data_IF_793587201643
#
_entry.id   IF_793587201643
#
_cell.length_a   1.000
_cell.length_b   1.000
_cell.length_c   1.000
_cell.angle_alpha   90.00
_cell.angle_beta   90.00
_cell.angle_gamma   90.00
#
_symmetry.space_group_name_H-M   'P 1'
#
loop_
_entity.id
_entity.type
_entity.pdbx_description
1 polymer ?
#
# COMPACT_ATOMS: atom_id res chain seq x y z
N UNK A 1 40.77 26.93 4.72
CA UNK A 1 41.44 25.45 5.07
C UNK A 1 39.62 24.82 4.89
N UNK A 2 39.04 24.44 3.64
CA UNK A 2 37.80 23.91 3.48
C UNK A 2 37.78 22.78 2.42
N UNK A 3 38.93 22.24 1.97
CA UNK A 3 38.73 21.30 0.71
C UNK A 3 38.22 19.97 1.19
N UNK A 4 38.44 19.55 2.49
CA UNK A 4 38.27 18.26 3.08
C UNK A 4 36.25 18.07 3.11
N UNK A 5 35.61 18.75 2.84
CA UNK A 5 34.12 18.15 3.77
C UNK A 5 33.63 17.83 2.36
N UNK A 6 33.38 18.47 0.93
CA UNK A 6 33.50 17.96 0.13
C UNK A 6 33.34 16.43 -0.31
N UNK A 7 34.43 15.82 -0.42
CA UNK A 7 35.40 14.97 -0.94
C UNK A 7 34.23 13.56 0.14
N UNK A 8 34.53 13.97 1.45
CA UNK A 8 33.63 13.11 2.53
C UNK A 8 32.00 13.04 2.08
N UNK A 9 31.31 13.91 1.56
CA UNK A 9 30.31 14.34 1.38
C UNK A 9 29.72 13.21 0.01
N UNK A 10 30.79 13.44 -1.07
CA UNK A 10 31.02 12.73 -2.07
C UNK A 10 30.68 11.11 -1.73
N UNK A 11 31.88 10.89 -1.03
CA UNK A 11 32.15 9.37 -0.72
C UNK A 11 30.66 8.93 0.13
N UNK A 12 29.95 9.91 1.01
CA UNK A 12 28.83 9.60 1.66
C UNK A 12 27.57 9.33 0.87
N UNK A 13 27.24 10.09 -0.41
CA UNK A 13 26.76 10.02 -1.32
C UNK A 13 26.95 8.16 -2.20
N UNK A 14 27.79 8.58 -2.63
CA UNK A 14 28.07 7.31 -2.93
C UNK A 14 27.98 6.01 -2.77
N UNK A 15 28.47 5.79 -1.35
CA UNK A 15 27.97 4.70 -0.23
C UNK A 15 26.53 4.93 -0.33
N UNK A 16 25.75 5.36 -0.01
CA UNK A 16 24.51 5.87 0.19
C UNK A 16 23.79 4.90 -1.50
N UNK A 17 24.05 5.55 -2.28
CA UNK A 17 23.81 5.05 -3.87
C UNK A 17 24.42 3.78 -3.98
N UNK A 18 25.14 3.11 -3.27
CA UNK A 18 25.85 1.99 -4.00
C UNK A 18 25.49 0.85 -3.09
N UNK A 19 25.05 1.40 -1.36
CA UNK A 19 24.84 0.34 -1.07
C UNK A 19 26.47 -0.06 -0.47
N UNK A 20 27.60 0.52 -0.64
CA UNK A 20 29.09 0.02 -0.36
C UNK A 20 29.46 0.69 0.96
N UNK A 21 30.41 -0.11 1.62
CA UNK A 21 31.21 0.57 2.99
C UNK A 21 31.84 2.37 2.24
N UNK A 22 31.68 3.12 3.45
CA UNK A 22 32.29 4.32 3.22
C UNK A 22 33.27 4.20 2.45
N UNK A 23 34.14 3.82 3.30
CA UNK A 23 35.56 3.10 3.44
C UNK A 23 35.73 2.90 1.55
N UNK A 24 35.16 1.81 1.24
CA UNK A 24 35.69 1.83 -0.51
C UNK A 24 35.12 2.61 -1.16
N UNK A 25 34.06 3.64 -0.84
CA UNK A 25 33.31 4.97 -1.60
C UNK A 25 34.16 6.10 -1.68
N UNK A 26 35.28 6.19 -0.70
CA UNK A 26 36.11 6.98 -0.82
C UNK A 26 37.22 6.69 -1.08
N UNK A 27 37.78 5.42 -1.13
CA UNK A 27 38.72 4.59 -2.18
C UNK A 27 38.75 4.36 -3.54
N UNK A 28 37.25 4.57 -3.55
CA UNK A 28 36.75 4.69 -5.17
C UNK A 28 36.64 3.22 -5.88
N UNK A 29 36.63 2.34 -4.70
CA UNK A 29 36.35 0.75 -5.29
C UNK A 29 35.14 0.06 -5.43
N UNK A 30 33.69 0.96 -5.51
CA UNK A 30 33.01 0.56 -5.31
C UNK A 30 32.51 -0.45 -6.52
N UNK A 31 31.77 -1.65 -6.26
CA UNK A 31 31.47 -2.64 -7.12
C UNK A 31 29.93 -1.93 -7.88
N UNK A 32 29.47 -2.35 -9.04
CA UNK A 32 28.86 -1.64 -9.10
C UNK A 32 28.32 -3.22 -10.21
N UNK A 33 26.85 -3.54 -9.98
CA UNK A 33 26.44 -4.87 -10.50
C UNK A 33 25.50 -4.22 -11.75
N UNK A 34 24.98 -4.54 -12.49
CA UNK A 34 24.11 -4.21 -13.94
C UNK A 34 23.74 -5.63 -14.75
N UNK A 35 22.86 -5.76 -15.07
CA UNK A 35 21.56 -4.71 -14.97
C UNK A 35 21.15 -5.24 -13.57
N UNK A 36 20.11 -4.31 -13.45
CA UNK A 36 19.64 -4.35 -12.45
C UNK A 36 18.27 -5.39 -12.56
N UNK A 37 17.89 -6.08 -11.80
CA UNK A 37 16.52 -7.31 -11.93
C UNK A 37 15.19 -5.92 -11.64
N UNK A 38 14.23 -6.19 -12.14
CA UNK A 38 12.94 -5.62 -12.27
C UNK A 38 12.15 -6.26 -10.86
N UNK A 39 12.24 -5.42 -9.77
CA UNK A 39 11.49 -6.03 -9.15
C UNK A 39 9.84 -5.03 -8.59
N UNK A 40 9.75 -4.86 -9.64
CA UNK A 40 8.66 -3.57 -9.35
C UNK A 40 7.19 -5.10 -8.72
N UNK A 41 6.76 -5.89 -9.35
CA UNK A 41 6.27 -7.18 -8.38
C UNK A 41 5.84 -7.31 -7.10
N UNK A 42 7.37 -6.82 -6.35
CA UNK A 42 7.29 -7.18 -5.12
C UNK A 42 6.34 -5.94 -4.20
N UNK A 43 5.67 -4.91 -4.89
CA UNK A 43 5.09 -4.56 -4.15
C UNK A 43 3.30 -5.24 -4.12
N UNK A 44 3.35 -6.00 -5.44
CA UNK A 44 2.00 -6.88 -5.11
C UNK A 44 2.04 -8.41 -4.35
N UNK A 45 3.38 -8.43 -3.63
CA UNK A 45 3.11 -9.46 -2.71
C UNK A 45 2.64 -9.12 -0.84
N UNK A 46 1.61 -9.85 -0.54
CA UNK A 46 1.02 -8.69 0.85
C UNK A 46 2.41 -8.84 1.75
N UNK A 47 3.05 -9.56 1.71
CA UNK A 47 4.23 -9.88 3.10
C UNK A 47 4.62 -8.82 3.48
N UNK A 48 4.74 -7.63 2.50
CA UNK A 48 5.35 -5.95 2.97
C UNK A 48 4.65 -5.26 4.29
N UNK A 49 3.29 -5.51 3.84
CA UNK A 49 2.32 -5.34 5.14
C UNK A 49 2.46 -3.63 4.73
N UNK A 50 1.82 -3.47 3.47
CA UNK A 50 1.60 -1.62 3.26
C UNK A 50 3.06 -1.23 3.52
N UNK A 51 3.91 -1.56 4.12
CA UNK A 51 4.73 -0.55 4.22
C UNK A 51 5.57 -0.22 3.05
N UNK A 52 6.56 0.81 2.80
CA UNK A 52 7.15 1.11 1.31
C UNK A 52 8.30 -0.08 1.97
N UNK A 53 8.71 -0.17 0.82
CA UNK A 53 9.69 -1.38 0.15
C UNK A 53 10.79 -0.61 -0.77
N UNK A 54 11.47 -0.95 -0.41
CA UNK A 54 13.00 -0.35 -0.72
C UNK A 54 13.76 -1.38 -1.84
N UNK A 55 13.06 -0.54 -3.24
CA UNK A 55 13.14 -1.84 -4.40
C UNK A 55 14.64 -1.47 -4.67
N UNK A 56 14.87 -0.09 -4.69
CA UNK A 56 16.29 -0.19 -5.52
C UNK A 56 17.65 -1.19 -4.67
N UNK A 57 17.21 -1.19 -2.98
CA UNK A 57 17.98 -2.11 -2.47
C UNK A 57 17.80 -3.43 -3.14
N UNK A 58 16.79 -3.42 -2.84
CA UNK A 58 16.18 -5.21 -3.04
C UNK A 58 16.99 -5.53 -4.63
N UNK A 59 16.99 -4.63 -5.39
CA UNK A 59 17.01 -5.19 -7.12
C UNK A 59 19.18 -5.14 -7.11
N UNK A 60 19.59 -4.23 -6.10
CA UNK A 60 21.25 -4.28 -6.08
C UNK A 60 21.46 -5.74 -5.18
N UNK A 61 20.84 -5.93 -3.73
CA UNK A 61 21.37 -6.87 -3.58
C UNK A 61 20.94 -8.35 -4.20
N UNK A 62 19.90 -8.33 -5.30
CA UNK A 62 19.46 -9.38 -6.03
C UNK A 62 20.93 -9.47 -7.13
N UNK A 63 21.51 -8.59 -7.38
CA UNK A 63 21.92 -8.22 -8.71
C UNK A 63 23.38 -8.57 -8.20
N UNK A 64 23.87 -8.36 -7.12
CA UNK A 64 24.53 -8.82 -6.57
C UNK A 64 24.67 -10.25 -6.15
N UNK A 65 24.36 -11.05 -5.45
CA UNK A 65 23.27 -12.37 -5.53
C UNK A 65 23.98 -13.22 -6.29
N UNK A 66 23.30 -12.38 -7.84
CA UNK A 66 23.32 -13.02 -9.48
C UNK A 66 24.62 -13.25 -9.92
N UNK A 67 25.37 -12.30 -9.45
CA UNK A 67 27.29 -11.98 -9.72
C UNK A 67 27.65 -12.97 -8.69
N UNK A 68 27.43 -13.21 -7.63
CA UNK A 68 28.08 -14.25 -7.34
C UNK A 68 29.35 -13.34 -5.90
N UNK A 69 28.80 -11.74 -5.79
CA UNK A 69 29.57 -11.04 -4.78
C UNK A 69 29.21 -10.86 -3.90
N UNK A 70 30.10 -11.66 -2.64
CA UNK A 70 29.79 -11.99 -1.27
C UNK A 70 30.28 -10.56 -0.49
N UNK A 71 31.01 -9.96 -0.87
CA UNK A 71 31.07 -8.69 -0.14
C UNK A 71 30.03 -7.85 -0.06
N UNK A 72 29.60 -7.22 -1.25
CA UNK A 72 28.78 -6.49 -1.56
C UNK A 72 27.26 -7.36 -1.34
N UNK A 73 26.93 -8.54 -1.15
CA UNK A 73 25.35 -8.73 -0.27
C UNK A 73 25.89 -9.06 1.08
N UNK A 74 27.09 -9.26 1.81
CA UNK A 74 27.02 -9.56 3.18
C UNK A 74 26.70 -7.60 3.42
N UNK A 75 26.94 -7.29 2.76
CA UNK A 75 26.86 -5.51 3.22
C UNK A 75 25.11 -4.96 2.99
N UNK A 76 24.87 -5.60 2.04
CA UNK A 76 23.68 -5.56 1.59
C UNK A 76 22.43 -5.96 2.32
N UNK A 77 22.88 -7.38 2.96
CA UNK A 77 21.73 -7.80 3.88
C UNK A 77 21.80 -7.40 5.33
N UNK A 78 22.97 -7.16 5.98
CA UNK A 78 23.11 -6.81 7.10
C UNK A 78 22.45 -5.18 6.83
N UNK A 79 21.66 -4.53 5.82
CA UNK A 79 21.40 -3.70 5.76
C UNK A 79 19.80 -3.73 5.62
N UNK A 80 19.63 -4.31 4.48
CA UNK A 80 17.95 -5.51 4.51
C UNK A 80 17.96 -5.94 5.69
N UNK A 81 18.68 -6.82 6.48
CA UNK A 81 17.77 -7.07 8.07
C UNK A 81 17.98 -6.25 9.12
N UNK A 82 18.77 -4.99 8.79
CA UNK A 82 18.50 -4.08 10.03
C UNK A 82 17.78 -2.77 9.99
N UNK A 83 17.55 -2.58 8.89
CA UNK A 83 16.92 -0.97 8.42
C UNK A 83 15.61 -1.26 7.53
N UNK A 84 15.29 -2.54 6.92
CA UNK A 84 14.50 -2.64 5.74
C UNK A 84 13.70 -4.23 5.89
N UNK A 85 12.96 -4.43 6.74
CA UNK A 85 12.49 -5.99 7.44
C UNK A 85 11.20 -5.93 6.06
N UNK A 86 9.95 -4.92 5.68
CA UNK A 86 9.41 -5.29 5.06
C UNK A 86 10.03 -5.40 3.39
N UNK A 87 11.15 -5.13 2.68
CA UNK A 87 12.28 -5.05 1.78
C UNK A 87 12.49 -7.38 2.14
N UNK A 88 12.86 -7.32 3.48
CA UNK A 88 13.06 -8.59 3.33
C UNK A 88 11.96 -10.07 3.56
N UNK A 89 10.69 -9.37 4.06
CA UNK A 89 9.62 -10.10 4.40
C UNK A 89 9.11 -10.13 2.62
N UNK A 90 8.68 -8.91 2.05
CA UNK A 90 8.40 -9.15 0.19
C UNK A 90 9.51 -10.22 -0.26
N UNK A 91 10.55 -9.93 -0.30
CA UNK A 91 11.74 -11.05 -1.13
C UNK A 91 11.84 -12.30 -0.79
N UNK A 92 11.50 -12.46 0.46
CA UNK A 92 10.98 -14.01 1.07
C UNK A 92 10.06 -14.53 0.80
N UNK A 93 8.82 -13.95 0.87
CA UNK A 93 7.56 -14.16 0.22
C UNK A 93 7.06 -14.48 -0.84
N UNK A 94 8.11 -13.55 -2.11
CA UNK A 94 7.74 -13.92 -3.37
C UNK A 94 8.14 -15.16 -3.71
N UNK A 95 9.32 -15.77 -2.68
CA UNK A 95 9.61 -16.90 -3.25
C UNK A 95 9.14 -18.18 -2.08
N UNK A 96 8.57 -17.95 -1.03
CA UNK A 96 8.59 -19.02 -0.35
C UNK A 96 6.63 -18.95 0.01
N UNK A 97 5.76 -17.81 -0.31
CA UNK A 97 4.19 -17.66 -0.07
C UNK A 97 3.89 -18.48 -1.50
N UNK A 98 4.55 -18.58 -3.04
CA UNK A 98 4.21 -19.38 -3.72
C UNK A 98 4.68 -20.61 -4.34
N UNK A 99 6.01 -20.99 -3.23
CA UNK A 99 6.25 -22.67 -3.50
C UNK A 99 5.40 -23.35 -2.52
N UNK A 100 5.15 -24.79 -3.11
CA UNK A 100 4.26 -25.48 -2.51
C UNK A 100 5.01 -25.68 -0.86
N UNK A 101 6.50 -25.86 -1.52
CA UNK A 101 7.43 -26.70 -0.63
C UNK A 101 8.98 -25.72 -0.49
N UNK A 102 8.95 -25.58 0.53
CA UNK A 102 10.46 -24.85 0.77
C UNK A 102 11.44 -25.99 0.85
N UNK A 103 11.74 -26.87 0.31
CA UNK A 103 13.21 -27.48 -0.08
C UNK A 103 13.56 -27.51 1.26
N UNK A 104 14.74 -29.62 0.70
CA UNK A 104 15.44 -29.49 2.26
C UNK A 104 16.31 -28.91 2.76
N UNK A 105 16.98 -27.75 1.76
CA UNK A 105 18.23 -27.08 2.50
C UNK A 105 17.55 -25.92 3.04
N UNK A 106 16.33 -25.45 3.21
CA UNK A 106 16.29 -24.66 3.83
C UNK A 106 16.68 -24.31 5.05
N UNK A 107 17.05 -23.07 5.75
CA UNK A 107 17.00 -23.05 7.36
C UNK A 107 15.50 -23.64 8.18
N UNK A 108 16.44 -23.32 9.62
CA UNK A 108 15.00 -23.64 10.73
C UNK A 108 13.87 -22.21 10.35
N UNK A 109 14.72 -20.91 10.44
CA UNK A 109 13.73 -19.90 9.99
C UNK A 109 13.01 -20.05 8.95
N UNK A 110 13.49 -20.24 8.26
CA UNK A 110 12.71 -20.23 6.62
C UNK A 110 11.48 -21.41 6.87
N UNK A 111 12.01 -22.52 7.60
CA UNK A 111 10.87 -23.53 7.39
C UNK A 111 9.63 -23.20 8.33
N UNK A 112 10.21 -22.41 9.24
CA UNK A 112 8.81 -21.64 9.88
C UNK A 112 8.19 -21.03 9.45
N UNK A 113 8.51 -19.96 9.19
CA UNK A 113 7.92 -19.16 8.58
C UNK A 113 7.15 -19.34 6.99
N UNK A 114 7.63 -19.97 6.25
CA UNK A 114 7.18 -20.42 4.80
C UNK A 114 5.81 -20.54 5.12
N UNK A 115 5.24 -21.33 5.35
CA UNK A 115 3.81 -21.80 6.51
C UNK A 115 2.86 -20.08 6.37
N UNK A 116 3.25 -19.56 7.12
CA UNK A 116 2.75 -18.32 7.36
C UNK A 116 3.11 -17.48 5.86
N UNK A 117 3.98 -17.28 5.08
CA UNK A 117 3.64 -17.00 4.17
C UNK A 117 3.31 -17.00 2.68
N UNK A 118 2.61 -18.49 3.14
CA UNK A 118 1.76 -19.23 1.93
C UNK A 118 0.23 -18.92 2.98
N UNK A 119 0.00 -18.71 4.07
CA UNK A 119 -1.25 -18.52 4.20
C UNK A 119 -1.46 -16.88 3.80
N UNK A 120 -0.42 -16.35 4.14
CA UNK A 120 -0.36 -14.55 3.46
C UNK A 120 -0.79 -14.57 2.12
N UNK A 121 -0.65 -15.53 1.15
CA UNK A 121 -0.51 -14.90 0.29
C UNK A 121 -1.61 -15.53 -0.39
N UNK A 122 -2.15 -16.81 0.29
CA UNK A 122 -4.07 -17.27 -0.25
C UNK A 122 -4.74 -15.98 0.05
N UNK A 123 -4.26 -15.49 1.48
CA UNK A 123 -5.21 -14.75 2.14
C UNK A 123 -5.73 -13.27 1.56
N UNK A 124 -4.47 -12.59 0.87
CA UNK A 124 -3.96 -11.43 0.12
C UNK A 124 -3.58 -10.33 1.48
N UNK A 125 -3.07 -10.87 2.40
CA UNK A 125 -3.36 -9.99 3.87
C UNK A 125 -1.67 -10.65 4.27
N UNK A 126 -1.05 -9.69 4.40
CA UNK A 126 0.53 -9.80 4.83
C UNK A 126 0.92 -9.86 6.40
N UNK A 127 -0.12 -9.16 7.47
CA UNK A 127 0.24 -8.80 8.89
C UNK A 127 1.47 -9.99 9.62
N UNK A 128 0.71 -11.04 9.45
CA UNK A 128 1.26 -12.16 10.52
C UNK A 128 2.29 -12.90 9.96
N UNK A 129 2.47 -12.75 8.65
CA UNK A 129 3.80 -12.79 7.83
C UNK A 129 5.22 -11.45 8.47
N UNK A 130 4.55 -10.38 7.87
CA UNK A 130 5.33 -9.42 8.53
C UNK A 130 5.92 -9.34 9.71
N UNK A 131 4.73 -9.94 10.49
CA UNK A 131 4.99 -9.32 12.08
C UNK A 131 6.42 -10.78 12.34
N UNK A 132 6.21 -11.74 12.21
CA UNK A 132 6.91 -13.05 12.19
C UNK A 132 8.40 -12.66 11.64
N UNK A 133 8.84 -11.94 10.41
CA UNK A 133 9.69 -11.68 10.00
C UNK A 133 10.28 -10.39 11.53
N UNK A 134 9.64 -9.21 11.77
CA UNK A 134 10.30 -8.27 12.63
C UNK A 134 10.47 -8.69 13.93
N UNK A 135 9.44 -9.64 14.05
CA UNK A 135 9.96 -10.75 15.90
C UNK A 135 11.28 -11.45 15.57
N UNK A 136 12.10 -11.61 14.33
CA UNK A 136 13.29 -11.89 14.03
C UNK A 136 14.22 -11.38 14.67
N UNK A 137 15.45 -12.37 15.98
CA UNK A 137 16.72 -11.78 15.55
C UNK A 137 17.29 -11.47 14.19
N UNK A 138 18.12 -10.76 13.95
CA UNK A 138 19.32 -10.44 12.91
C UNK A 138 19.95 -11.90 12.74
N UNK A 139 19.87 -12.92 13.23
CA UNK A 139 20.44 -13.86 12.21
C UNK A 139 19.62 -14.97 11.55
N UNK A 140 18.32 -14.91 12.24
CA UNK A 140 17.32 -15.86 11.77
C UNK A 140 16.46 -15.13 10.65
N UNK A 141 16.75 -13.82 10.31
CA UNK A 141 16.83 -12.95 9.31
C UNK A 141 17.47 -12.40 8.08
N UNK A 142 18.54 -13.01 8.36
CA UNK A 142 19.64 -13.24 7.38
C UNK A 142 19.80 -14.65 7.18
N UNK A 143 19.69 -15.31 7.62
CA UNK A 143 19.34 -16.89 7.37
C UNK A 143 18.18 -16.84 5.99
N UNK A 144 17.11 -16.61 6.53
CA UNK A 144 16.01 -16.35 5.95
C UNK A 144 16.32 -15.79 4.69
N UNK A 145 16.70 -14.71 4.34
CA UNK A 145 16.97 -13.72 3.32
C UNK A 145 17.67 -14.32 2.25
N UNK A 146 18.66 -15.11 2.96
CA UNK A 146 19.75 -16.09 2.56
C UNK A 146 19.48 -16.87 1.51
N UNK A 147 18.71 -17.90 2.19
CA UNK A 147 17.66 -18.85 1.78
C UNK A 147 16.36 -18.37 0.37
N UNK A 148 15.98 -17.09 0.70
CA UNK A 148 15.70 -16.59 -0.47
C UNK A 148 16.17 -16.15 -1.45
N UNK A 149 17.55 -15.36 -1.13
CA UNK A 149 18.51 -15.17 -2.29
C UNK A 149 18.93 -15.91 -3.23
N UNK A 150 19.26 -17.69 -2.88
CA UNK A 150 19.57 -18.80 -3.46
C UNK A 150 18.35 -18.89 -4.73
N UNK A 151 17.08 -18.95 -3.97
CA UNK A 151 16.23 -19.01 -5.25
C UNK A 151 15.86 -17.48 -6.44
N UNK A 152 16.53 -16.67 -6.17
CA UNK A 152 16.75 -14.95 -6.92
C UNK A 152 18.10 -15.59 -7.20
N UNK A 153 18.96 -16.32 -7.40
CA UNK A 153 19.96 -16.54 -8.38
C UNK A 153 20.17 -17.66 -9.40
N UNK A 154 19.19 -18.31 -8.76
CA UNK A 154 18.85 -19.23 -10.07
C UNK A 154 17.80 -18.95 -10.77
N UNK A 155 17.09 -17.80 -11.41
CA UNK A 155 16.59 -17.43 -12.60
C UNK A 155 14.73 -17.55 -12.22
N UNK A 156 14.47 -18.24 -11.85
CA UNK A 156 13.03 -18.87 -11.59
C UNK A 156 12.24 -18.11 -11.51
N UNK A 157 12.25 -17.12 -10.63
CA UNK A 157 11.16 -16.01 -10.32
C UNK A 157 10.83 -15.08 -11.24
N UNK A 158 11.37 -14.82 -12.16
CA UNK A 158 10.42 -14.61 -13.62
C UNK A 158 8.89 -15.21 -13.80
N UNK A 159 8.88 -16.19 -13.97
CA UNK A 159 8.04 -16.94 -13.74
C UNK A 159 6.91 -17.30 -12.25
N UNK A 160 7.56 -16.77 -11.34
CA UNK A 160 6.86 -16.73 -9.72
C UNK A 160 6.37 -14.56 -10.06
N UNK A 161 7.00 -13.90 -10.42
CA UNK A 161 6.62 -12.74 -10.72
C UNK A 161 5.96 -12.75 -11.56
N UNK A 162 5.27 -13.33 -12.79
CA UNK A 162 3.90 -13.41 -13.59
C UNK A 162 3.10 -13.88 -13.23
N UNK A 163 3.39 -15.26 -11.96
CA UNK A 163 2.73 -16.02 -11.70
C UNK A 163 1.44 -15.23 -10.15
N UNK A 164 2.49 -14.58 -9.90
CA UNK A 164 1.79 -12.63 -8.95
C UNK A 164 1.35 -12.05 -9.71
N UNK A 165 2.07 -11.54 -10.72
CA UNK A 165 0.57 -10.27 -11.59
C UNK A 165 -0.76 -11.17 -11.98
N UNK A 166 -0.58 -12.43 -12.74
CA UNK A 166 -1.69 -13.07 -12.91
C UNK A 166 -2.59 -13.53 -11.76
N UNK A 167 -2.41 -13.79 -10.45
CA UNK A 167 -3.34 -13.85 -9.37
C UNK A 167 -3.15 -12.81 -8.33
N UNK A 168 -2.49 -11.69 -8.75
CA UNK A 168 -3.04 -10.16 -8.18
C UNK A 168 -4.08 -9.58 -9.51
N UNK A 169 -4.34 -9.98 -10.03
CA UNK A 169 -5.32 -9.99 -11.53
C UNK A 169 -6.71 -10.47 -11.52
N UNK A 170 -6.59 -11.79 -10.63
CA UNK A 170 -7.92 -12.89 -10.53
C UNK A 170 -8.37 -12.46 -9.08
N UNK A 171 -7.67 -11.65 -8.26
CA UNK A 171 -8.89 -11.05 -7.02
C UNK A 171 -10.45 -10.41 -7.36
N UNK A 172 -11.44 -10.69 -6.86
CA UNK A 172 -12.49 -10.40 -8.13
C UNK A 172 -12.97 -8.95 -7.77
N UNK A 173 -12.56 -8.30 -9.12
CA UNK A 173 -13.23 -7.03 -8.73
C UNK A 173 -15.05 -7.15 -9.14
N UNK A 174 -15.95 -8.10 -8.42
CA UNK A 174 -17.22 -8.15 -8.64
C UNK A 174 -17.72 -8.16 -7.62
N UNK A 175 -18.83 -7.99 -7.84
CA UNK A 175 -19.89 -7.77 -6.83
C UNK A 175 -19.99 -8.76 -5.76
N UNK A 176 -20.09 -8.98 -4.47
CA UNK A 176 -20.39 -10.40 -4.27
C UNK A 176 -21.72 -10.96 -3.83
N UNK A 177 -22.07 -12.06 -3.57
CA UNK A 177 -23.30 -12.69 -4.14
C UNK A 177 -24.27 -12.07 -3.10
N UNK A 178 -23.97 -12.35 -2.51
CA UNK A 178 -24.92 -11.67 -0.85
C UNK A 178 -23.61 -10.65 0.25
N UNK A 179 -23.98 -9.52 -0.40
CA UNK A 179 -23.16 -8.27 0.68
C UNK A 179 -23.58 -8.77 2.31
N UNK A 180 -24.88 -8.71 2.44
CA UNK A 180 -25.54 -8.67 3.87
C UNK A 180 -25.35 -10.02 4.75
N UNK A 181 -25.18 -11.34 3.92
CA UNK A 181 -24.70 -12.44 4.42
C UNK A 181 -23.97 -12.40 5.25
N UNK A 182 -22.58 -11.83 4.33
CA UNK A 182 -21.26 -11.35 4.92
C UNK A 182 -21.45 -11.06 5.97
N UNK A 183 -21.64 -9.51 5.62
CA UNK A 183 -21.72 -8.63 7.01
C UNK A 183 -22.36 -9.27 8.36
N UNK A 184 -23.20 -9.90 8.56
CA UNK A 184 -23.35 -11.03 9.63
C UNK A 184 -22.88 -11.90 10.35
N UNK A 185 -22.08 -12.36 8.94
CA UNK A 185 -21.14 -14.08 9.25
C UNK A 185 -20.08 -13.39 10.11
N UNK A 186 -19.49 -12.22 9.74
CA UNK A 186 -18.34 -11.41 10.71
C UNK A 186 -18.85 -11.04 11.74
N UNK A 187 -19.77 -11.31 12.46
CA UNK A 187 -20.37 -10.37 14.09
C UNK A 187 -20.62 -9.07 13.69
N UNK A 188 -21.14 -8.63 12.95
CA UNK A 188 -21.58 -7.21 12.70
C UNK A 188 -22.87 -7.20 13.28
N UNK A 189 -23.09 -6.09 13.95
CA UNK A 189 -24.52 -5.70 14.62
C UNK A 189 -25.19 -4.67 13.93
N UNK A 190 -26.24 -4.97 12.90
CA UNK A 190 -26.94 -4.12 12.19
C UNK A 190 -27.75 -3.43 13.30
N UNK A 191 -27.43 -2.45 13.33
CA UNK A 191 -28.98 -1.24 14.14
C UNK A 191 -29.79 -1.12 13.14
N UNK A 192 -31.02 -1.08 13.84
CA UNK A 192 -32.57 -1.10 13.48
C UNK A 192 -32.92 0.07 13.47
N UNK A 193 -33.58 1.03 13.22
CA UNK A 193 -34.30 2.50 13.44
C UNK A 193 -35.16 2.08 14.77
N UNK A 194 -35.57 1.00 14.81
CA UNK A 194 -36.47 0.57 16.14
C UNK A 194 -35.64 1.18 17.19
N UNK A 195 -35.07 1.63 17.39
CA UNK A 195 -34.15 1.70 19.22
C UNK A 195 -33.65 3.02 19.05
N UNK A 196 -34.26 4.19 19.05
CA UNK A 196 -33.71 5.54 18.97
C UNK A 196 -34.74 6.37 18.91
N UNK A 197 -35.51 7.16 20.15
CA UNK A 197 -36.37 7.99 20.50
C UNK A 197 -35.52 9.17 19.85
N UNK A 198 -35.88 9.76 18.93
CA UNK A 198 -35.10 11.41 18.94
C UNK A 198 -36.28 12.32 18.77
N UNK A 199 -36.05 13.20 19.28
CA UNK A 199 -36.94 14.82 19.55
C UNK A 199 -37.32 15.32 18.34
N UNK A 200 -38.16 16.04 18.08
CA UNK A 200 -38.53 17.03 17.34
C UNK A 200 -37.44 18.31 16.91
N UNK A 201 -37.03 18.59 15.96
CA UNK A 201 -36.48 20.61 15.98
C UNK A 201 -35.26 20.77 15.23
N UNK A 202 -34.55 19.55 14.66
CA UNK A 202 -33.31 19.74 14.09
C UNK A 202 -32.83 19.91 13.17
N UNK A 203 -32.36 21.01 12.35
CA UNK A 203 -32.26 21.83 10.91
C UNK A 203 -32.06 20.49 9.73
N UNK A 204 -32.82 20.84 8.76
CA UNK A 204 -32.49 19.99 7.81
C UNK A 204 -31.49 19.80 6.64
N UNK A 205 -30.38 18.74 7.49
CA UNK A 205 -29.14 18.36 6.39
C UNK A 205 -29.61 16.97 5.89
N UNK A 206 -30.75 16.89 5.43
CA UNK A 206 -31.41 15.25 5.35
C UNK A 206 -32.65 15.33 3.98
N UNK A 207 -31.67 15.33 2.69
CA UNK A 207 -32.44 14.84 1.75
C UNK A 207 -31.46 13.93 0.70
N UNK A 208 -30.07 14.11 1.08
CA UNK A 208 -28.92 12.69 0.67
C UNK A 208 -28.24 12.45 1.86
N UNK A 209 -27.71 10.97 1.10
CA UNK A 209 -26.95 9.90 2.57
C UNK A 209 -24.87 10.60 2.47
N UNK A 210 -24.83 11.12 2.90
CA UNK A 210 -23.56 11.99 3.57
C UNK A 210 -22.27 10.78 4.02
N UNK A 211 -21.24 11.39 3.83
CA UNK A 211 -19.93 10.39 4.24
C UNK A 211 -18.92 11.22 4.52
N UNK A 212 -18.26 10.95 5.95
CA UNK A 212 -17.29 11.77 6.45
C UNK A 212 -15.91 11.37 5.75
N UNK A 213 -14.62 11.73 6.03
CA UNK A 213 -13.61 11.58 5.16
C UNK A 213 -12.51 11.33 6.09
N UNK A 214 -11.78 10.49 5.74
CA UNK A 214 -10.06 10.30 6.87
C UNK A 214 -9.20 10.53 5.75
N UNK A 215 -8.47 10.80 5.61
CA UNK A 215 -7.30 11.25 5.27
C UNK A 215 -5.98 9.90 5.15
N UNK A 216 -5.43 9.41 3.97
CA UNK A 216 -4.42 8.76 4.36
C UNK A 216 -3.35 9.12 2.73
N UNK A 217 -2.62 7.51 2.91
CA UNK A 217 -1.43 7.86 1.91
C UNK A 217 -1.39 6.12 1.44
N UNK A 218 -1.41 6.01 -0.27
CA UNK A 218 -1.07 4.72 -0.87
C UNK A 218 -0.15 4.98 -1.83
N UNK A 219 0.17 3.66 -2.55
CA UNK A 219 1.23 3.86 -3.67
C UNK A 219 0.83 3.69 -5.00
N UNK A 220 1.20 3.89 -5.99
CA UNK A 220 0.96 3.79 -7.46
C UNK A 220 1.74 2.65 -7.34
N UNK A 221 1.62 2.06 -8.72
CA UNK A 221 1.95 1.03 -9.17
C UNK A 221 3.52 1.07 -9.08
N UNK A 222 4.01 1.60 -9.63
CA UNK A 222 5.32 2.36 -10.04
C UNK A 222 6.05 2.85 -8.35
N UNK A 223 4.81 3.00 -7.19
CA UNK A 223 5.38 2.78 -5.75
C UNK A 223 5.50 4.56 -5.58
N UNK A 224 5.05 5.39 -6.32
CA UNK A 224 4.83 7.00 -5.84
C UNK A 224 4.06 6.78 -5.07
N UNK A 225 4.32 7.38 -4.07
CA UNK A 225 2.94 8.00 -2.26
C UNK A 225 1.64 8.68 -3.63
N UNK A 226 1.06 8.38 -3.09
CA UNK A 226 -0.45 8.65 -3.49
C UNK A 226 -1.17 9.06 -2.67
N UNK A 227 -2.18 10.49 -2.09
CA UNK A 227 -2.81 11.03 -1.11
C UNK A 227 -3.98 9.78 -1.15
N UNK A 228 -4.90 9.27 -0.11
CA UNK A 228 -6.01 8.82 -0.07
C UNK A 228 -6.91 9.59 0.98
N UNK A 229 -8.16 9.31 0.10
CA UNK A 229 -9.09 9.52 1.26
C UNK A 229 -10.10 8.37 1.52
N UNK A 230 -10.51 7.88 2.09
CA UNK A 230 -11.69 6.76 2.95
C UNK A 230 -12.36 7.58 3.32
N UNK A 231 -13.78 7.15 2.68
CA UNK A 231 -14.89 7.44 3.29
C UNK A 231 -15.73 6.39 4.02
N UNK A 232 -16.53 7.11 5.16
CA UNK A 232 -16.93 6.52 6.10
C UNK A 232 -18.41 7.18 6.29
N UNK A 233 -19.21 6.06 6.80
CA UNK A 233 -20.85 6.82 6.72
C UNK A 233 -20.75 7.89 7.96
N UNK A 234 -21.55 9.23 7.71
CA UNK A 234 -22.13 9.92 8.55
C UNK A 234 -23.67 9.49 8.46
N UNK A 235 -24.20 9.03 7.91
CA UNK A 235 -25.85 9.02 7.64
C UNK A 235 -25.87 7.47 8.04
N UNK A 236 -27.57 7.24 8.21
CA UNK A 236 -27.95 5.63 7.79
C UNK A 236 -28.04 4.86 7.05
N UNK A 237 -28.45 5.73 5.92
CA UNK A 237 -28.00 5.14 4.21
C UNK A 237 -27.03 5.36 3.75
N UNK A 238 -25.79 5.86 3.95
CA UNK A 238 -24.78 6.06 3.85
C UNK A 238 -24.08 4.70 3.88
N UNK A 239 -23.58 4.36 2.73
CA UNK A 239 -23.45 2.90 2.32
C UNK A 239 -23.04 2.30 0.99
N UNK A 240 -22.33 0.93 1.33
CA UNK A 240 -21.86 0.40 -0.26
C UNK A 240 -23.50 0.65 -1.18
N UNK A 241 -24.34 0.36 -1.06
CA UNK A 241 -25.61 0.70 -1.36
C UNK A 241 -25.56 1.67 -2.03
N UNK A 242 -25.55 2.90 -1.21
CA UNK A 242 -25.27 4.19 -1.76
C UNK A 242 -24.59 4.82 -2.76
N UNK A 243 -23.60 4.58 -2.26
CA UNK A 243 -22.15 4.47 -3.27
C UNK A 243 -22.60 3.49 -4.33
N UNK A 244 -23.29 3.04 -4.81
CA UNK A 244 -23.36 1.96 -5.98
C UNK A 244 -24.70 2.42 -6.46
N UNK A 245 -25.46 2.88 -5.54
CA UNK A 245 -26.73 3.80 -6.35
C UNK A 245 -26.66 5.61 -7.37
N UNK A 246 -24.89 5.55 -6.51
CA UNK A 246 -24.69 7.54 -6.77
C UNK A 246 -23.53 7.23 -7.70
N UNK A 247 -22.69 6.17 -7.87
CA UNK A 247 -21.69 6.12 -8.49
C UNK A 247 -21.28 5.15 -9.38
N UNK A 248 -20.68 4.95 -10.39
CA UNK A 248 -19.96 4.39 -11.31
C UNK A 248 -18.62 3.57 -10.79
N UNK A 249 -18.29 3.85 -9.27
CA UNK A 249 -17.00 3.14 -9.25
C UNK A 249 -16.74 2.09 -9.36
N UNK A 250 -15.51 1.48 -9.29
CA UNK A 250 -15.33 -0.07 -9.69
C UNK A 250 -15.31 -0.47 -8.22
N UNK A 251 -15.78 -2.12 -7.83
CA UNK A 251 -15.41 -2.86 -6.55
C UNK A 251 -13.84 -2.86 -6.16
N UNK A 252 -13.27 -2.45 -5.73
CA UNK A 252 -11.83 -2.27 -5.41
C UNK A 252 -11.11 -2.84 -4.06
N UNK A 253 -10.91 -4.42 -4.24
CA UNK A 253 -9.88 -4.83 -3.00
C UNK A 253 -8.96 -4.99 -2.55
N UNK A 254 -8.36 -3.51 -2.91
CA UNK A 254 -7.13 -2.78 -2.50
C UNK A 254 -6.22 -3.68 -3.19
N UNK A 255 -6.59 -3.91 -4.14
CA UNK A 255 -5.45 -4.31 -5.32
C UNK A 255 -5.69 -3.88 -6.89
N UNK A 256 -4.30 -3.27 -7.37
CA UNK A 256 -4.31 -2.40 -8.50
C UNK A 256 -4.91 -0.97 -8.25
N UNK A 257 -4.69 0.17 -9.27
CA UNK A 257 -5.10 1.22 -9.13
C UNK A 257 -6.75 1.25 -9.64
N UNK A 258 -7.31 1.88 -9.07
CA UNK A 258 -8.90 1.70 -10.19
C UNK A 258 -8.84 2.87 -11.09
N UNK A 259 -9.84 2.78 -11.91
CA UNK A 259 -10.06 3.95 -13.02
C UNK A 259 -9.56 5.21 -12.49
N UNK A 260 -9.43 6.11 -13.26
CA UNK A 260 -9.20 7.29 -13.30
C UNK A 260 -10.19 8.57 -13.78
N UNK A 261 -11.37 9.11 -12.75
CA UNK A 261 -12.48 9.44 -13.45
C UNK A 261 -12.10 11.28 -12.70
N UNK A 262 -11.73 11.69 -13.82
CA UNK A 262 -11.73 13.12 -13.74
C UNK A 262 -13.00 14.06 -13.46
N UNK A 263 -14.64 13.38 -13.62
CA UNK A 263 -14.97 14.26 -13.47
C UNK A 263 -15.38 14.67 -11.76
N UNK A 264 -14.82 13.23 -11.07
CA UNK A 264 -14.72 13.23 -9.53
C UNK A 264 -14.01 14.27 -9.46
N UNK A 265 -14.32 15.67 -8.40
CA UNK A 265 -12.86 16.37 -8.03
C UNK A 265 -13.13 16.34 -6.56
N UNK A 266 -11.72 16.29 -6.01
CA UNK A 266 -11.79 16.34 -4.99
C UNK A 266 -11.57 18.34 -4.75
N UNK A 267 -12.31 18.75 -3.71
CA UNK A 267 -12.20 20.37 -3.93
C UNK A 267 -11.39 21.29 -2.75
N UNK A 268 -10.29 21.97 -2.75
CA UNK A 268 -9.22 22.18 -1.54
C UNK A 268 -8.68 23.54 -1.82
N UNK A 269 -8.86 24.54 -0.59
CA UNK A 269 -8.67 25.57 -0.76
C UNK A 269 -6.96 26.04 -0.52
N UNK A 270 -6.47 26.92 -1.49
CA UNK A 270 -4.87 27.13 -1.45
C UNK A 270 -4.51 28.03 -0.51
N UNK A 271 -5.22 28.97 0.14
CA UNK A 271 -5.33 30.26 0.74
C UNK A 271 -5.71 29.64 2.87
N UNK A 272 -6.43 28.38 2.92
CA UNK A 272 -5.80 27.87 4.41
C UNK A 272 -5.09 26.27 4.79
N UNK A 273 -5.07 25.52 3.20
CA UNK A 273 -4.74 24.48 2.97
C UNK A 273 -5.63 23.49 3.52
N UNK A 274 -6.67 23.67 3.33
CA UNK A 274 -7.95 23.08 3.69
C UNK A 274 -8.59 22.19 2.41
N UNK A 275 -9.13 20.78 2.87
CA UNK A 275 -10.59 20.28 2.21
C UNK A 275 -11.86 21.08 2.05
N UNK A 276 -12.62 20.96 1.42
CA UNK A 276 -14.07 21.83 0.88
C UNK A 276 -14.91 20.63 0.44
N UNK A 277 -14.83 19.71 -0.23
CA UNK A 277 -15.97 18.46 -0.75
C UNK A 277 -15.39 17.75 -1.39
N UNK A 278 -15.80 16.99 -1.72
CA UNK A 278 -16.00 15.37 -2.66
C UNK A 278 -17.06 15.77 -3.57
N UNK A 279 -16.81 16.25 -4.65
CA UNK A 279 -18.05 16.35 -5.52
C UNK A 279 -17.76 15.47 -7.46
N UNK A 280 -18.66 15.01 -7.51
CA UNK A 280 -18.89 14.85 -8.80
C UNK A 280 -19.16 15.80 -10.08
N UNK A 281 -18.89 16.12 -11.22
CA UNK A 281 -19.24 17.27 -11.88
C UNK A 281 -19.82 16.97 -13.32
N UNK A 282 -20.71 17.21 -13.34
CA UNK A 282 -21.26 16.96 -14.77
C UNK A 282 -20.68 17.92 -16.11
N UNK A 283 -21.25 17.10 -17.14
CA UNK A 283 -20.96 17.13 -18.32
C UNK A 283 -21.03 19.22 -18.64
N UNK A 284 -21.70 19.60 -18.31
CA UNK A 284 -22.04 21.28 -18.11
C UNK A 284 -21.30 21.67 -17.13
N UNK A 285 -20.11 21.24 -16.21
CA UNK A 285 -19.60 21.61 -15.58
C UNK A 285 -20.30 22.02 -14.12
N UNK A 286 -21.06 21.40 -13.56
CA UNK A 286 -22.28 22.23 -12.36
C UNK A 286 -22.24 20.52 -11.31
N UNK A 287 -21.90 21.18 -10.20
CA UNK A 287 -21.42 19.98 -9.26
C UNK A 287 -23.22 19.26 -9.30
N UNK A 288 -22.83 17.69 -9.69
CA UNK A 288 -24.19 17.12 -9.64
C UNK A 288 -24.77 16.58 -8.35
N UNK A 289 -23.88 15.24 -8.24
CA UNK A 289 -23.12 14.51 -6.55
C UNK A 289 -22.18 15.29 -5.69
N UNK A 290 -22.71 14.98 -4.77
CA UNK A 290 -21.96 15.37 -3.39
C UNK A 290 -22.05 14.21 -2.31
N UNK A 291 -20.94 14.18 -2.34
CA UNK A 291 -20.38 12.83 -1.14
C UNK A 291 -20.07 13.37 0.39
N UNK A 292 -19.22 14.74 -0.10
CA UNK A 292 -18.52 15.46 1.37
C UNK A 292 -19.10 16.50 1.35
N UNK A 293 -18.86 17.23 2.00
CA UNK A 293 -18.65 18.60 2.82
C UNK A 293 -18.24 19.11 3.84
N UNK A 294 -17.26 19.71 4.06
CA UNK A 294 -16.36 20.20 5.16
C UNK A 294 -17.54 20.92 5.90
N UNK A 295 -17.70 20.66 6.72
CA UNK A 295 -18.56 21.52 8.32
C UNK A 295 -18.24 22.87 8.30
N UNK A 296 -16.31 22.36 8.26
CA UNK A 296 -15.79 23.68 8.46
C UNK A 296 -14.32 23.63 8.08
N UNK A 297 -13.96 24.90 7.60
CA UNK A 297 -12.15 24.72 7.01
C UNK A 297 -11.01 23.55 7.82
N UNK A 298 -11.48 22.34 7.37
CA UNK A 298 -10.15 21.53 8.08
C UNK A 298 -8.89 22.00 7.51
N UNK A 299 -7.57 22.64 8.33
CA UNK A 299 -6.23 22.42 7.45
C UNK A 299 -5.73 21.14 7.96
N UNK A 300 -4.92 20.86 6.62
CA UNK A 300 -4.63 19.52 6.27
C UNK A 300 -2.75 19.49 6.98
N UNK A 301 -2.70 17.88 7.44
CA UNK A 301 -1.23 17.99 7.33
C UNK A 301 0.01 18.50 6.18
N UNK A 302 1.24 19.26 6.61
CA UNK A 302 1.53 19.79 5.97
C UNK A 302 2.12 18.85 4.63
N UNK A 303 2.50 17.88 5.26
CA UNK A 303 3.15 16.40 3.89
C UNK A 303 2.34 15.81 2.98
N UNK A 304 1.02 15.66 3.68
CA UNK A 304 -0.19 15.76 3.16
C UNK A 304 -0.76 16.20 2.10
N UNK A 305 -0.48 17.73 2.39
CA UNK A 305 -0.47 18.98 1.54
C UNK A 305 -0.09 18.76 0.40
N UNK A 306 1.38 19.32 1.05
CA UNK A 306 2.32 18.85 -0.92
C UNK A 306 2.35 17.65 -1.19
N UNK A 307 2.38 16.51 -0.76
CA UNK A 307 1.87 15.34 -1.48
C UNK A 307 0.57 15.42 -2.37
N UNK A 308 -0.85 16.36 -2.08
CA UNK A 308 -2.23 16.56 -2.43
C UNK A 308 -1.31 17.90 -3.95
N UNK A 309 -0.69 18.69 -3.68
CA UNK A 309 -0.18 19.47 -4.39
C UNK A 309 1.11 18.83 -5.75
N UNK A 310 1.29 17.81 -5.07
CA UNK A 310 2.43 17.26 -6.21
C UNK A 310 1.63 16.14 -7.13
N UNK A 311 0.81 15.17 -6.34
CA UNK A 311 0.15 14.11 -6.98
C UNK A 311 -1.13 15.15 -8.32
N UNK A 312 -1.72 16.16 -7.53
CA UNK A 312 -3.22 16.79 -8.05
C UNK A 312 -4.42 15.42 -8.40
N UNK A 313 -4.01 14.48 -7.84
CA UNK A 313 -4.84 13.32 -7.68
C UNK A 313 -4.76 12.33 -6.63
N UNK A 314 -6.31 12.20 -6.30
CA UNK A 314 -6.29 11.36 -4.75
C UNK A 314 -7.34 10.21 -4.97
N UNK A 315 -6.46 8.65 -4.31
CA UNK A 315 -7.40 7.61 -4.37
C UNK A 315 -8.57 7.79 -3.21
N UNK A 316 -9.82 8.02 -4.07
CA UNK A 316 -10.82 8.01 -3.12
C UNK A 316 -11.41 6.44 -2.73
N UNK A 317 -11.90 6.22 -1.67
CA UNK A 317 -11.94 4.60 -1.33
C UNK A 317 -13.07 4.36 -0.15
N UNK A 318 -14.24 4.07 -0.58
CA UNK A 318 -15.01 3.64 0.87
C UNK A 318 -16.15 2.56 0.18
N UNK A 319 -17.05 2.29 1.02
CA UNK A 319 -17.36 2.82 2.29
C UNK A 319 -16.59 1.90 3.36
N UNK A 320 -16.22 2.57 5.20
CA UNK A 320 -15.41 1.93 5.41
C UNK A 320 -16.30 2.16 6.87
N UNK A 321 -17.01 1.16 7.94
CA UNK A 321 -17.52 1.34 9.06
C UNK A 321 -16.68 2.43 9.94
N UNK A 322 -15.66 2.07 10.18
CA UNK A 322 -14.46 2.60 10.83
C UNK A 322 -13.88 3.58 10.40
N UNK A 323 -13.15 5.16 10.47
CA UNK A 323 -12.26 5.57 10.07
C UNK A 323 -11.17 5.42 10.60
N UNK A 324 -10.64 3.98 10.15
CA UNK A 324 -9.09 3.56 10.69
C UNK A 324 -8.99 2.63 9.54
N UNK A 325 -7.25 2.28 9.05
CA UNK A 325 -6.52 1.46 8.52
C UNK A 325 -7.11 -0.30 8.83
N UNK A 326 -7.61 -0.81 9.89
CA UNK A 326 -8.26 -2.00 9.99
C UNK A 326 -9.44 -2.08 9.44
N UNK A 327 -10.17 -1.41 9.45
CA UNK A 327 -11.80 -1.26 8.94
C UNK A 327 -11.42 -1.01 7.57
N UNK A 328 -10.79 -0.68 6.91
CA UNK A 328 -10.42 -0.77 5.44
C UNK A 328 -10.09 -1.66 4.63
N UNK A 329 -9.27 -2.49 5.66
CA UNK A 329 -8.38 -3.57 5.26
C UNK A 329 -9.73 -4.55 5.21
N UNK A 330 -10.11 -4.89 6.28
CA UNK A 330 -11.47 -5.57 5.87
C UNK A 330 -12.45 -5.50 5.04
N UNK A 331 -12.92 -4.61 5.02
CA UNK A 331 -13.98 -4.17 3.75
C UNK A 331 -13.56 -4.73 2.26
N UNK A 332 -11.57 -4.17 2.39
CA UNK A 332 -11.00 -4.55 0.91
C UNK A 332 -11.05 -5.91 0.80
N UNK A 333 -10.45 -6.88 1.62
CA UNK A 333 -10.56 -8.23 1.67
C UNK A 333 -12.52 -8.73 1.29
N UNK A 334 -13.35 -7.98 1.86
CA UNK A 334 -14.40 -8.53 1.60
C UNK A 334 -14.93 -8.19 0.64
N UNK A 335 -14.23 -7.02 -1.10
CA UNK A 335 -14.72 -6.49 -2.00
C UNK A 335 -15.79 -5.60 -1.47
N UNK A 336 -15.92 -5.17 -0.36
CA UNK A 336 -16.98 -3.93 0.05
C UNK A 336 -16.75 -2.90 -0.23
N UNK A 337 -15.45 -2.41 -1.13
CA UNK A 337 -14.99 -1.49 -1.06
C UNK A 337 -15.53 -0.88 -3.06
N UNK A 338 -15.78 0.34 -2.94
CA UNK A 338 -15.92 1.16 -4.24
C UNK A 338 -14.47 2.21 -4.26
N UNK A 339 -13.59 1.77 -5.31
CA UNK A 339 -12.86 3.21 -4.94
C UNK A 339 -12.81 4.14 -6.51
N UNK A 340 -12.21 5.52 -6.38
CA UNK A 340 -11.79 5.91 -7.94
C UNK A 340 -10.71 6.76 -7.55
N UNK A 341 -9.93 7.21 -8.69
CA UNK A 341 -8.98 8.07 -8.61
C UNK A 341 -9.64 9.46 -9.30
N UNK A 342 -9.89 10.57 -7.98
CA UNK A 342 -10.08 11.75 -8.51
C UNK A 342 -9.37 12.58 -8.83
N UNK A 343 -9.80 13.90 -9.23
CA UNK A 343 -8.69 14.74 -9.63
C UNK A 343 -8.66 15.77 -8.30
N UNK A 344 -7.83 16.68 -8.00
CA UNK A 344 -7.80 17.82 -7.10
C UNK A 344 -8.05 18.95 -7.58
N UNK A 345 -8.97 19.73 -7.30
CA UNK A 345 -9.62 21.11 -8.01
C UNK A 345 -8.99 21.96 -6.48
N UNK A 346 -7.92 22.70 -7.31
CA UNK A 346 -7.35 24.10 -5.78
C UNK A 346 -8.07 25.54 -6.60
N UNK A 347 -8.99 26.17 -5.26
CA UNK A 347 -9.62 27.21 -5.19
C UNK A 347 -8.93 28.08 -4.38
#
# INVERSE_FOLDING_TARGET
MVKKHGKKQRAKKKAQRTGAAYSSAAAGTTHTHTPLPDLSALSLVPHGSWRVLDLDLAARLVAACRAGCQSCQQTLIAKVVKENRATLAALAGAVYGALPAVGFAASDPTRQWAPVARTAMQAGTGDEAFAAVDAMDDAAAAALLNDALDHWSMGDVAVLAEAVRTAAEDVPRRRPADPMGAFRAAGIGVFTLDELDLPDGADAYHLSENYGVFVGQTATPDGRPLPMLTLYPETEGAGIEDLEARTDWEHWGLHGMPDVDTSWRLRAAIADRSLQGLVHVDDDGEDDIELWRAAQAVSLPMDWWALLERAQHVLVVGPVKEADQQALQAAGDAGELLAVIARVSFR
#
